data_IF_758321723523
#
_entry.id   IF_758321723523
#
_cell.length_a   1.000
_cell.length_b   1.000
_cell.length_c   1.000
_cell.angle_alpha   90.00
_cell.angle_beta   90.00
_cell.angle_gamma   90.00
#
_symmetry.space_group_name_H-M   'P 1'
#
loop_
_entity.id
_entity.type
_entity.pdbx_description
1 polymer ?
#
# COMPACT_ATOMS: atom_id res chain seq x y z
N UNK A 1 6.38 15.22 -0.50
CA UNK A 1 5.16 15.28 -1.74
C UNK A 1 3.57 14.47 -0.54
N UNK A 2 2.85 14.41 -0.51
CA UNK A 2 1.69 13.89 -0.20
C UNK A 2 0.49 13.62 -1.91
N UNK A 3 -0.09 12.53 -2.14
CA UNK A 3 -1.06 12.38 -2.73
C UNK A 3 -1.63 11.28 -2.39
N UNK A 4 -3.50 11.32 -2.66
CA UNK A 4 -4.59 10.48 -2.74
C UNK A 4 -4.53 9.38 -3.59
N UNK A 5 -4.64 8.45 -3.35
CA UNK A 5 -4.59 7.17 -3.95
C UNK A 5 -5.77 6.59 -3.84
N UNK A 6 -6.40 5.50 -4.53
CA UNK A 6 -7.57 4.56 -4.37
C UNK A 6 -7.20 3.61 -4.22
N UNK A 7 -7.99 2.45 -3.54
CA UNK A 7 -7.48 0.82 -3.55
C UNK A 7 -8.12 0.19 -4.84
N UNK A 8 -7.84 -0.62 -5.63
CA UNK A 8 -8.25 -1.51 -6.59
C UNK A 8 -8.74 -2.90 -6.43
N UNK A 9 -9.01 -3.84 -7.16
CA UNK A 9 -9.57 -5.20 -7.26
C UNK A 9 -7.85 -5.40 -7.84
N UNK A 10 -7.24 -6.91 -7.09
CA UNK A 10 -5.86 -7.08 -7.01
C UNK A 10 -5.47 -7.83 -8.40
N UNK A 11 -6.55 -7.81 -9.04
CA UNK A 11 -6.63 -8.38 -10.80
C UNK A 11 -5.92 -7.16 -11.29
N UNK A 12 -6.18 -5.75 -11.41
CA UNK A 12 -5.62 -4.43 -11.84
C UNK A 12 -4.21 -4.51 -11.72
N UNK A 13 -3.62 -4.84 -10.16
CA UNK A 13 -2.08 -5.11 -10.20
C UNK A 13 -1.54 -6.44 -10.93
N UNK A 14 -2.38 -7.37 -10.72
CA UNK A 14 -2.12 -8.76 -11.77
C UNK A 14 -1.47 -8.63 -12.75
N UNK A 15 -2.59 -7.64 -13.75
CA UNK A 15 -2.39 -7.54 -15.14
C UNK A 15 -1.22 -6.78 -15.55
N UNK A 16 -1.47 -5.52 -14.83
CA UNK A 16 -0.09 -4.62 -14.83
C UNK A 16 1.22 -4.79 -14.50
N UNK A 17 1.91 -5.73 -13.67
CA UNK A 17 2.58 -6.60 -13.10
C UNK A 17 3.09 -8.16 -13.61
N UNK A 18 3.65 -7.77 -14.76
CA UNK A 18 4.09 -9.56 -15.77
C UNK A 18 4.72 -10.59 -15.19
N UNK A 19 5.59 -10.13 -13.75
CA UNK A 19 6.23 -11.16 -13.28
C UNK A 19 5.41 -11.52 -12.59
N UNK A 20 4.16 -10.54 -11.90
CA UNK A 20 3.53 -11.57 -11.11
C UNK A 20 2.84 -12.77 -11.47
N UNK A 21 3.39 -14.26 -12.03
CA UNK A 21 2.68 -15.26 -12.54
C UNK A 21 1.77 -15.66 -11.61
N UNK A 22 1.28 -15.82 -10.60
CA UNK A 22 0.64 -16.05 -9.17
C UNK A 22 -0.25 -15.14 -9.19
N UNK A 23 -0.54 -14.10 -9.81
CA UNK A 23 -1.13 -12.85 -8.96
C UNK A 23 -0.40 -12.24 -7.95
N UNK A 24 -1.68 -11.39 -6.87
CA UNK A 24 -1.24 -10.50 -5.64
C UNK A 24 -0.94 -11.68 -4.69
N UNK A 25 -0.31 -11.77 -3.82
CA UNK A 25 -0.04 -12.54 -2.64
C UNK A 25 -1.22 -12.12 -1.39
N UNK A 26 -1.84 -12.90 -0.39
CA UNK A 26 -2.20 -12.61 0.66
C UNK A 26 -1.11 -11.49 1.54
N UNK A 27 -1.56 -10.87 2.24
CA UNK A 27 -1.08 -9.49 2.37
C UNK A 27 -0.53 -8.29 1.45
N UNK A 28 -0.93 -8.43 0.75
CA UNK A 28 -0.75 -7.25 -0.53
C UNK A 28 -2.28 -6.55 -1.24
N UNK A 29 -1.98 -5.42 -0.87
CA UNK A 29 -2.83 -4.05 -1.52
C UNK A 29 -2.23 -3.72 -2.97
N UNK A 30 -3.38 -3.08 -3.74
CA UNK A 30 -3.48 -2.52 -5.47
C UNK A 30 -4.07 -1.40 -4.97
N UNK A 31 -2.97 -0.54 -5.16
CA UNK A 31 -3.62 0.73 -4.68
C UNK A 31 -2.85 1.64 -5.56
N UNK A 32 -3.59 2.70 -6.09
CA UNK A 32 -2.77 3.65 -7.57
C UNK A 32 -3.78 4.95 -7.68
N UNK A 33 -4.00 5.59 -9.13
CA UNK A 33 -4.71 6.40 -9.30
C UNK A 33 -5.10 6.03 -10.85
N UNK A 34 -6.14 6.65 -11.57
CA UNK A 34 -6.64 6.91 -12.75
C UNK A 34 -6.24 8.36 -13.12
N UNK A 35 -5.83 9.00 -12.11
CA UNK A 35 -6.09 10.27 -12.73
C UNK A 35 -4.48 10.41 -12.98
N UNK A 36 -3.58 11.42 -14.16
CA UNK A 36 -2.19 11.80 -14.36
C UNK A 36 -1.51 12.50 -13.04
N UNK A 37 -0.55 12.38 -13.05
CA UNK A 37 0.25 13.05 -11.89
C UNK A 37 -0.02 12.33 -10.57
N UNK A 38 -0.69 11.66 -10.11
CA UNK A 38 -0.92 10.61 -8.97
C UNK A 38 -0.16 9.43 -8.68
N UNK A 39 0.71 9.64 -8.31
CA UNK A 39 1.64 8.22 -8.36
C UNK A 39 2.51 8.30 -6.83
N UNK A 40 2.95 6.91 -6.56
CA UNK A 40 4.14 6.69 -5.63
C UNK A 40 5.43 6.30 -6.68
N UNK A 41 6.32 7.06 -6.53
CA UNK A 41 7.57 7.05 -7.18
C UNK A 41 8.77 6.02 -6.65
N UNK A 42 9.62 6.39 -7.79
CA UNK A 42 11.38 5.98 -6.75
C UNK A 42 11.59 6.90 -5.82
N UNK A 43 11.64 6.01 -4.78
CA UNK A 43 12.13 6.57 -3.26
C UNK A 43 11.15 6.60 -2.11
N UNK A 44 9.99 6.14 -2.82
CA UNK A 44 8.90 6.18 -1.36
C UNK A 44 8.87 4.80 -1.06
N UNK A 45 9.76 3.23 -1.57
CA UNK A 45 9.15 2.27 -0.90
C UNK A 45 9.59 1.77 0.33
N UNK A 46 8.69 1.53 0.92
CA UNK A 46 9.08 1.04 2.76
C UNK A 46 7.92 2.72 3.48
N UNK A 47 7.61 3.63 2.64
CA UNK A 47 6.87 4.62 3.10
C UNK A 47 5.77 4.21 3.64
N UNK A 48 4.71 4.91 4.32
CA UNK A 48 3.35 5.04 4.61
C UNK A 48 2.02 5.17 3.77
N UNK A 49 1.49 4.11 3.95
CA UNK A 49 -0.02 4.87 2.90
C UNK A 49 -1.19 4.81 4.32
N UNK A 50 -1.37 6.18 4.29
CA UNK A 50 -1.98 6.41 5.51
C UNK A 50 -3.93 6.55 5.02
N UNK A 51 -4.62 6.43 5.93
CA UNK A 51 -6.15 6.43 5.97
C UNK A 51 -6.82 7.34 7.29
N UNK A 52 -7.46 8.07 6.79
CA UNK A 52 -8.03 9.19 7.41
C UNK A 52 -8.87 8.43 8.52
N UNK A 53 -8.83 8.37 9.90
CA UNK A 53 -10.03 7.26 10.47
C UNK A 53 -10.89 8.18 11.48
N UNK A 54 -10.11 9.54 11.83
CA UNK A 54 -11.82 10.68 12.13
C UNK A 54 -10.60 12.33 12.24
N UNK A 55 -11.43 12.88 11.09
CA UNK A 55 -11.12 13.94 10.53
C UNK A 55 -11.02 15.42 11.43
N UNK A 56 -11.80 15.30 12.35
CA UNK A 56 -12.29 15.87 13.61
C UNK A 56 -10.38 16.01 14.50
N UNK A 57 -10.02 14.88 14.97
CA UNK A 57 -8.83 14.33 15.73
C UNK A 57 -7.64 14.50 14.87
N UNK A 58 -7.99 14.58 13.41
CA UNK A 58 -6.47 14.23 12.74
C UNK A 58 -6.00 13.13 12.74
N UNK A 59 -6.69 12.02 12.85
CA UNK A 59 -6.05 10.87 13.47
C UNK A 59 -5.93 10.17 12.42
N UNK A 60 -4.51 9.36 11.95
CA UNK A 60 -4.20 8.38 10.53
C UNK A 60 -4.16 7.32 11.18
N UNK A 61 -4.18 6.42 10.36
CA UNK A 61 -3.80 4.65 10.49
C UNK A 61 -2.76 4.21 9.43
N UNK A 62 -1.96 3.80 9.76
CA UNK A 62 -1.33 3.16 8.24
C UNK A 62 -1.64 1.38 7.66
N UNK A 63 -2.27 1.96 6.34
CA UNK A 63 -3.12 1.00 6.09
C UNK A 63 -2.33 0.22 5.26
N UNK A 64 -1.19 1.00 4.35
CA UNK A 64 -0.36 0.06 3.81
C UNK A 64 1.16 0.78 3.94
N UNK A 65 2.06 -0.05 3.12
CA UNK A 65 3.42 0.03 2.96
C UNK A 65 3.62 0.08 1.48
N UNK A 66 4.74 1.24 1.40
CA UNK A 66 4.70 1.05 -0.27
C UNK A 66 5.73 -0.29 -0.59
N UNK A 67 5.58 -1.26 -1.66
CA UNK A 67 6.61 -1.73 -1.79
C UNK A 67 6.75 -2.01 -2.82
N UNK A 68 6.14 -2.31 -4.39
CA UNK A 68 6.50 -2.30 -5.41
C UNK A 68 5.47 -1.48 -6.65
N UNK A 69 6.22 -0.64 -6.73
CA UNK A 69 5.70 0.53 -8.21
C UNK A 69 5.73 0.13 -9.54
N UNK A 70 4.74 0.56 -10.66
CA UNK A 70 5.19 0.35 -12.26
C UNK A 70 6.05 1.71 -12.29
N UNK A 71 6.29 1.90 -13.34
CA UNK A 71 7.01 3.15 -13.93
C UNK A 71 6.41 4.50 -13.67
N UNK A 72 7.13 5.48 -13.03
CA UNK A 72 6.06 6.10 -12.56
C UNK A 72 5.61 7.49 -13.44
N UNK A 73 4.62 8.20 -13.51
CA UNK A 73 4.29 9.21 -13.76
C UNK A 73 3.56 9.26 -15.45
N UNK A 74 3.40 7.96 -15.99
CA UNK A 74 2.48 8.07 -17.27
C UNK A 74 1.09 7.16 -17.03
N UNK A 75 0.04 8.26 -17.37
CA UNK A 75 -1.11 7.92 -17.21
C UNK A 75 -1.82 6.88 -15.35
N UNK A 76 -2.69 6.36 -15.67
CA UNK A 76 -3.02 5.17 -14.90
C UNK A 76 -1.84 4.24 -14.27
N UNK A 77 -1.49 4.94 -12.74
CA UNK A 77 -0.57 4.56 -12.31
C UNK A 77 -1.20 3.29 -11.06
N UNK A 78 -0.44 2.29 -11.12
CA UNK A 78 -0.96 0.63 -9.92
C UNK A 78 0.40 0.36 -9.28
N UNK A 79 0.90 0.58 -7.95
CA UNK A 79 1.45 -0.22 -7.50
C UNK A 79 0.55 -1.05 -6.13
N UNK A 80 1.97 -2.09 -5.59
CA UNK A 80 1.53 -2.92 -4.91
C UNK A 80 2.25 -2.52 -3.58
N UNK A 81 0.87 -2.50 -2.49
CA UNK A 81 1.39 -1.92 -1.15
C UNK A 81 1.46 -3.60 -0.09
N UNK A 82 2.11 -3.53 0.99
CA UNK A 82 1.81 -4.20 2.52
C UNK A 82 1.10 -4.23 2.85
N UNK A 83 -0.62 -4.76 3.10
CA UNK A 83 -1.36 -4.65 3.80
C UNK A 83 -0.93 -5.19 4.92
N UNK A 84 -0.64 -3.89 5.98
CA UNK A 84 -0.44 -3.83 7.01
C UNK A 84 -1.76 -4.88 8.29
N UNK A 85 -2.56 -4.23 7.88
CA UNK A 85 -3.97 -5.33 8.61
C UNK A 85 -3.40 -6.76 8.89
N UNK A 86 -2.95 -7.86 7.83
CA UNK A 86 -2.28 -8.64 7.37
C UNK A 86 -1.18 -9.15 8.45
N UNK A 87 -0.75 -8.20 8.73
CA UNK A 87 0.65 -8.45 9.54
C UNK A 87 0.76 -7.69 10.71
N UNK A 88 -0.47 -7.68 11.62
CA UNK A 88 -0.44 -7.13 12.86
C UNK A 88 -0.06 -7.73 13.89
N UNK A 89 -0.23 -9.32 13.78
CA UNK A 89 0.16 -10.35 15.15
C UNK A 89 1.31 -10.29 14.69
N UNK A 90 2.08 -10.47 13.95
CA UNK A 90 3.58 -10.31 13.60
C UNK A 90 4.42 -9.36 13.96
N UNK A 91 3.44 -7.99 14.04
CA UNK A 91 3.65 -6.63 14.37
C UNK A 91 3.85 -6.59 15.70
N UNK A 92 2.71 -7.21 16.35
CA UNK A 92 2.47 -6.91 17.90
C UNK A 92 3.72 -7.98 18.52
N UNK A 93 3.76 -9.14 17.87
CA UNK A 93 4.80 -10.03 18.32
C UNK A 93 6.91 -9.41 17.94
N UNK A 94 6.22 -9.24 17.39
CA UNK A 94 8.33 -8.26 17.48
C UNK A 94 8.21 -6.87 18.29
N UNK A 95 6.97 -5.74 18.32
CA UNK A 95 7.34 -4.32 19.11
C UNK A 95 7.20 -5.04 20.27
N UNK A 96 6.33 -5.15 20.90
CA UNK A 96 5.60 -5.27 22.21
C UNK A 96 6.54 -6.93 22.57
N UNK A 97 6.88 -8.14 21.78
CA UNK A 97 7.53 -9.23 22.72
C UNK A 97 6.28 -10.00 22.80
N UNK A 98 6.42 -11.47 23.49
CA UNK A 98 5.53 -12.68 23.64
C UNK A 98 5.02 -12.57 24.82
N UNK A 99 5.47 -11.63 25.48
CA UNK A 99 4.76 -10.83 26.67
C UNK A 99 4.19 -9.65 26.97
N UNK A 100 3.54 -9.22 25.61
CA UNK A 100 2.17 -8.28 25.67
C UNK A 100 0.75 -8.43 25.72
N UNK A 101 0.29 -9.50 26.44
CA UNK A 101 -0.81 -9.66 27.39
C UNK A 101 -0.37 -10.27 28.51
#
# INVERSE_FOLDING_TARGET
MKVQLDEFPKENCTRNFPRLRRGLRPGQLCIGSVKPNKDTCQGDSGGPLQLVTNETTCTYHIVGITSLGGACAFGKSLGIYTEVAHYIDWIEENVWGTNAL
#
